data_IF_477186176097
#
_entry.id   IF_477186176097
#
_cell.length_a   1.000
_cell.length_b   1.000
_cell.length_c   1.000
_cell.angle_alpha   90.00
_cell.angle_beta   90.00
_cell.angle_gamma   90.00
#
_symmetry.space_group_name_H-M   'P 1'
#
loop_
_entity.id
_entity.type
_entity.pdbx_description
1 polymer ?
#
# COMPACT_ATOMS: atom_id res chain seq x y z
N UNK A 1 20.03 1.29 11.21
CA UNK A 1 19.13 1.23 12.50
C UNK A 1 17.69 1.99 12.36
N UNK A 2 17.92 3.43 11.23
CA UNK A 2 16.78 4.51 10.65
C UNK A 2 15.55 4.18 9.84
N UNK A 3 16.12 2.68 9.27
CA UNK A 3 15.20 2.44 8.99
C UNK A 3 14.24 1.34 9.23
N UNK A 4 14.54 0.59 10.42
CA UNK A 4 13.68 -0.21 10.74
C UNK A 4 12.52 0.66 11.54
N UNK A 5 12.93 1.61 12.00
CA UNK A 5 12.04 2.25 12.68
C UNK A 5 10.85 3.32 11.64
N UNK A 6 11.58 3.97 10.72
CA UNK A 6 10.54 4.32 9.41
C UNK A 6 9.62 3.46 8.61
N UNK A 7 10.16 1.95 8.37
CA UNK A 7 8.86 0.99 8.14
C UNK A 7 8.08 0.35 9.55
N UNK A 8 8.48 0.35 10.43
CA UNK A 8 7.26 0.13 11.52
C UNK A 8 6.32 0.93 11.35
N UNK A 9 6.52 2.52 11.42
CA UNK A 9 5.48 3.42 11.62
C UNK A 9 4.67 3.23 10.32
N UNK A 10 5.12 3.16 9.07
CA UNK A 10 4.60 2.88 7.67
C UNK A 10 3.92 1.74 7.60
N UNK A 11 3.85 0.37 8.47
CA UNK A 11 3.22 -0.81 8.64
C UNK A 11 1.73 -0.36 9.46
N UNK A 12 1.78 0.59 9.86
CA UNK A 12 0.71 0.50 10.85
C UNK A 12 -0.04 1.76 10.70
N UNK A 13 -0.11 2.85 10.13
CA UNK A 13 -0.76 3.71 9.27
C UNK A 13 -1.07 3.80 7.95
N UNK A 14 -0.95 2.68 6.97
CA UNK A 14 -0.73 2.50 5.73
C UNK A 14 -1.61 1.34 4.88
N UNK A 15 -1.92 0.61 6.07
CA UNK A 15 -2.40 -0.16 5.24
C UNK A 15 -4.19 -0.66 4.81
N UNK A 16 -5.15 -0.29 5.77
CA UNK A 16 -6.41 -0.39 5.48
C UNK A 16 -7.08 1.38 5.03
N UNK A 17 -6.59 2.08 6.40
CA UNK A 17 -7.43 3.05 6.79
C UNK A 17 -6.90 4.03 5.41
N UNK A 18 -5.86 4.36 5.15
CA UNK A 18 -5.16 5.00 3.68
C UNK A 18 -5.97 4.41 2.19
N UNK A 19 -6.13 3.29 2.44
CA UNK A 19 -6.71 2.94 1.00
C UNK A 19 -8.13 3.20 0.83
N UNK A 20 -8.93 2.91 2.14
CA UNK A 20 -10.60 3.33 2.17
C UNK A 20 -10.81 4.53 2.72
N UNK A 21 -9.78 5.47 3.35
CA UNK A 21 -10.17 6.75 3.04
C UNK A 21 -9.65 7.34 1.76
N UNK A 22 -8.79 7.16 0.89
CA UNK A 22 -8.40 7.57 -0.65
C UNK A 22 -9.88 7.14 -1.02
N UNK A 23 -10.18 6.31 -1.25
CA UNK A 23 -11.86 5.61 -1.90
C UNK A 23 -13.05 6.55 -1.23
N UNK A 24 -13.12 6.45 -0.43
CA UNK A 24 -14.37 7.73 -0.20
C UNK A 24 -14.17 9.11 -0.04
N UNK A 25 -12.79 9.66 -0.63
CA UNK A 25 -12.48 10.79 -1.48
C UNK A 25 -13.03 10.64 -2.50
N UNK A 26 -12.55 9.64 -3.12
CA UNK A 26 -12.46 9.81 -4.57
C UNK A 26 -14.40 9.34 -4.95
N UNK A 27 -15.14 8.48 -4.21
CA UNK A 27 -16.67 8.36 -4.31
C UNK A 27 -17.43 9.88 -3.79
N UNK A 28 -16.73 10.63 -2.67
CA UNK A 28 -17.49 11.82 -2.45
C UNK A 28 -17.32 13.05 -3.44
N UNK A 29 -15.93 12.99 -4.29
CA UNK A 29 -15.33 13.93 -5.16
C UNK A 29 -16.47 13.46 -6.41
N UNK A 30 -16.69 12.12 -7.37
CA UNK A 30 -17.31 11.92 -8.31
C UNK A 30 -18.72 12.40 -7.80
N UNK A 31 -19.38 12.08 -7.08
CA UNK A 31 -20.95 12.76 -6.68
C UNK A 31 -20.62 13.86 -6.42
N UNK A 32 -19.73 14.93 -6.11
CA UNK A 32 -20.02 16.31 -6.01
C UNK A 32 -19.20 16.52 -7.40
N UNK A 33 -19.04 16.12 -8.23
CA UNK A 33 -18.68 16.63 -9.58
C UNK A 33 -20.18 16.02 -10.71
N UNK A 34 -20.59 14.85 -10.23
CA UNK A 34 -22.18 14.69 -10.45
C UNK A 34 -23.34 15.71 -10.01
N UNK A 35 -22.98 16.38 -9.16
CA UNK A 35 -24.47 17.34 -8.78
C UNK A 35 -23.62 18.57 -9.75
N UNK A 36 -22.69 18.70 -10.39
CA UNK A 36 -22.36 20.23 -10.91
C UNK A 36 -22.19 21.06 -9.81
N UNK A 37 -21.70 20.96 -8.67
CA UNK A 37 -21.48 21.95 -7.85
C UNK A 37 -20.10 21.76 -7.86
N UNK A 38 -19.10 20.97 -8.53
CA UNK A 38 -17.90 21.49 -9.03
C UNK A 38 -16.99 21.12 -10.13
N UNK A 39 -16.49 21.88 -11.71
CA UNK A 39 -16.14 21.57 -12.47
C UNK A 39 -14.51 21.11 -12.34
N UNK A 40 -14.33 19.90 -11.89
CA UNK A 40 -13.16 19.20 -12.04
C UNK A 40 -12.61 18.46 -13.67
N UNK A 41 -11.55 18.34 -13.83
CA UNK A 41 -10.93 17.65 -14.69
C UNK A 41 -11.31 16.02 -14.31
N UNK A 42 -11.84 14.74 -14.67
CA UNK A 42 -11.54 13.28 -14.76
C UNK A 42 -10.31 13.14 -14.09
N UNK A 43 -9.56 13.81 -14.81
CA UNK A 43 -7.75 13.16 -14.88
C UNK A 43 -7.21 13.37 -13.77
N UNK A 44 -7.47 14.43 -12.64
CA UNK A 44 -7.04 14.09 -11.23
C UNK A 44 -7.44 13.24 -10.26
N UNK A 45 -8.73 12.79 -10.63
CA UNK A 45 -9.31 11.10 -10.01
C UNK A 45 -8.44 10.22 -10.57
N UNK A 46 -8.11 9.94 -11.43
CA UNK A 46 -7.38 8.93 -12.46
C UNK A 46 -5.82 8.88 -12.08
N UNK A 47 -5.14 10.11 -11.67
CA UNK A 47 -4.19 10.54 -10.62
C UNK A 47 -3.93 9.77 -9.44
N UNK A 48 -4.91 10.37 -8.85
CA UNK A 48 -5.18 9.97 -7.18
C UNK A 48 -4.69 8.36 -6.87
N UNK A 49 -5.73 7.81 -7.72
CA UNK A 49 -5.87 6.59 -8.36
C UNK A 49 -4.77 5.87 -8.59
N UNK A 50 -4.01 6.35 -9.56
CA UNK A 50 -2.51 5.71 -9.72
C UNK A 50 -1.56 5.92 -8.70
N UNK A 51 -1.62 6.86 -7.71
CA UNK A 51 -0.50 7.12 -7.10
C UNK A 51 -1.42 6.21 -5.99
N UNK A 52 -2.29 6.19 -5.35
CA UNK A 52 -2.47 4.94 -4.29
C UNK A 52 -1.79 3.56 -4.54
N UNK A 53 -2.45 3.21 -6.16
CA UNK A 53 -1.75 1.84 -6.77
C UNK A 53 -0.35 1.35 -6.27
N UNK A 54 0.20 2.78 -6.69
CA UNK A 54 1.60 2.63 -6.67
C UNK A 54 2.80 2.50 -5.20
N UNK A 55 1.85 3.52 -4.48
CA UNK A 55 1.99 3.35 -2.87
C UNK A 55 2.06 1.74 -2.19
N UNK A 56 0.64 1.35 -2.82
CA UNK A 56 0.52 -0.07 -2.03
C UNK A 56 1.09 -1.26 -2.75
N UNK A 57 1.47 -1.23 -4.36
CA UNK A 57 2.67 -2.09 -5.12
C UNK A 57 3.70 -1.61 -4.44
N UNK A 58 4.13 -0.39 -3.88
CA UNK A 58 5.34 -0.62 -2.81
C UNK A 58 5.37 -1.15 -1.53
N UNK A 59 4.83 -0.98 -1.15
CA UNK A 59 4.16 -1.44 0.47
C UNK A 59 3.92 -3.14 0.13
N UNK A 60 3.80 -3.80 -0.68
CA UNK A 60 3.32 -5.06 -0.95
C UNK A 60 5.01 -5.52 -1.13
N UNK A 61 5.66 -5.09 -2.44
CA UNK A 61 6.84 -5.32 -2.25
C UNK A 61 7.91 -5.52 -1.54
N UNK A 62 7.94 -4.59 -0.53
CA UNK A 62 8.69 -4.42 0.48
C UNK A 62 8.69 -5.61 1.50
N UNK A 63 7.03 -6.21 1.79
CA UNK A 63 6.65 -6.84 2.57
C UNK A 63 7.24 -8.42 1.82
N UNK A 64 6.84 -8.45 0.77
CA UNK A 64 6.86 -9.84 0.26
C UNK A 64 8.74 -10.39 0.22
N UNK A 65 9.80 -9.13 0.03
CA UNK A 65 11.28 -9.07 0.62
C UNK A 65 11.46 -9.18 1.97
N UNK A 66 10.78 -8.73 3.07
CA UNK A 66 10.86 -9.16 4.14
C UNK A 66 10.46 -10.73 4.16
N UNK A 67 9.39 -11.10 3.77
CA UNK A 67 9.03 -12.58 4.15
C UNK A 67 9.82 -13.54 3.51
N UNK A 68 9.95 -13.67 2.04
CA UNK A 68 11.36 -14.59 1.36
C UNK A 68 12.37 -14.19 2.12
N UNK A 69 13.02 -13.15 2.87
CA UNK A 69 14.35 -13.11 3.76
C UNK A 69 13.74 -13.78 4.98
N UNK A 70 12.80 -14.35 5.76
CA UNK A 70 12.28 -14.67 6.80
C UNK A 70 12.09 -16.31 6.52
N UNK A 71 11.83 -16.92 5.61
CA UNK A 71 11.31 -18.16 5.17
C UNK A 71 12.00 -18.77 4.65
N UNK A 72 13.27 -17.93 3.31
CA UNK A 72 14.33 -18.89 2.75
C UNK A 72 15.39 -19.26 3.95
N UNK A 73 15.52 -18.78 5.12
CA UNK A 73 16.22 -18.79 6.34
C UNK A 73 15.70 -20.49 7.24
N UNK A 74 14.63 -20.70 7.00
CA UNK A 74 14.05 -21.61 7.78
C UNK A 74 14.01 -22.93 6.92
N UNK A 75 14.16 -22.99 5.51
CA UNK A 75 13.90 -24.07 4.40
C UNK A 75 15.75 -24.96 4.18
N UNK A 76 16.21 -23.79 4.56
CA UNK A 76 17.80 -24.50 4.90
C UNK A 76 18.05 -25.28 6.18
N UNK A 77 17.68 -24.30 7.23
CA UNK A 77 17.74 -25.28 8.57
C UNK A 77 16.75 -26.60 8.67
N UNK A 78 15.81 -26.77 7.86
CA UNK A 78 15.33 -28.26 8.07
C UNK A 78 16.26 -29.29 7.12
N UNK A 79 16.76 -28.58 6.21
CA UNK A 79 17.40 -30.04 5.57
C UNK A 79 18.79 -30.32 5.82
N UNK A 80 19.26 -29.44 6.84
CA UNK A 80 20.16 -29.73 7.41
C UNK A 80 19.58 -30.51 8.73
N UNK A 81 18.65 -30.22 9.34
CA UNK A 81 18.21 -31.65 10.64
C UNK A 81 17.68 -32.59 9.76
N UNK A 82 17.93 -32.85 8.81
CA UNK A 82 17.23 -34.53 7.92
C UNK A 82 18.14 -34.95 7.88
N UNK A 83 19.19 -34.63 7.63
CA UNK A 83 20.80 -35.38 7.71
C UNK A 83 21.39 -36.27 8.47
#
# INVERSE_FOLDING_TARGET
MINKILIKNLDSFARYETFIFIGVIMSIGTLLKLLRFYDFSSDWFWLLAGVGLVIEGCISLVKQKRFDRKYKIIEINESEIKK
#
